data_IF_626054068938
#
_entry.id   IF_626054068938
#
_cell.length_a   1.000
_cell.length_b   1.000
_cell.length_c   1.000
_cell.angle_alpha   90.00
_cell.angle_beta   90.00
_cell.angle_gamma   90.00
#
_symmetry.space_group_name_H-M   'P 1'
#
loop_
_entity.id
_entity.type
_entity.pdbx_description
1 polymer ?
#
# COMPACT_ATOMS: atom_id res chain seq x y z
N UNK A 1 8.02 14.77 8.19
CA UNK A 1 8.84 13.68 7.97
C UNK A 1 7.97 13.15 8.48
N UNK A 2 7.41 11.85 7.10
CA UNK A 2 6.63 10.78 7.57
C UNK A 2 7.67 9.89 7.98
N UNK A 3 7.58 9.29 9.22
CA UNK A 3 7.63 7.74 9.86
C UNK A 3 7.71 6.97 8.85
N UNK A 4 9.11 7.05 7.86
CA UNK A 4 8.41 5.47 7.14
C UNK A 4 8.33 4.11 8.14
N UNK A 5 7.98 3.52 8.18
CA UNK A 5 7.44 1.97 9.21
C UNK A 5 8.00 1.19 8.39
N UNK A 6 9.05 0.48 8.13
CA UNK A 6 9.53 -0.77 8.02
C UNK A 6 9.40 -1.79 8.81
N UNK A 7 8.95 -3.09 8.73
CA UNK A 7 8.61 -3.97 9.34
C UNK A 7 8.98 -5.07 8.76
N UNK A 8 10.50 -5.80 9.44
CA UNK A 8 11.20 -7.00 9.56
C UNK A 8 10.27 -7.91 9.38
N UNK A 9 10.16 -9.03 8.68
CA UNK A 9 9.38 -9.82 9.05
C UNK A 9 10.53 -11.22 9.86
N UNK A 10 10.44 -12.26 9.88
CA UNK A 10 11.39 -13.30 10.47
C UNK A 10 11.71 -14.38 9.37
N UNK A 11 10.35 -14.44 8.63
CA UNK A 11 10.96 -15.05 7.06
C UNK A 11 11.81 -14.45 6.42
N UNK A 12 12.09 -13.36 6.27
CA UNK A 12 13.16 -12.35 5.43
C UNK A 12 12.37 -11.24 4.52
N UNK A 13 11.28 -11.58 5.01
CA UNK A 13 10.20 -9.99 3.92
C UNK A 13 10.33 -8.76 4.94
N UNK A 14 10.06 -7.74 4.30
CA UNK A 14 10.37 -6.65 4.25
C UNK A 14 8.64 -5.95 4.02
N UNK A 15 7.48 -5.15 5.22
CA UNK A 15 6.41 -4.62 5.30
C UNK A 15 6.68 -3.56 5.15
N UNK A 16 6.07 -2.43 3.99
CA UNK A 16 6.31 -0.81 4.18
C UNK A 16 5.38 -0.25 3.14
N UNK A 17 5.19 1.32 4.21
CA UNK A 17 4.78 1.83 2.67
C UNK A 17 5.99 2.49 1.72
N UNK A 18 5.78 2.18 0.51
CA UNK A 18 6.76 2.39 -0.33
C UNK A 18 7.14 3.89 -0.46
N UNK A 19 7.96 4.74 -0.11
CA UNK A 19 8.40 6.17 -0.81
C UNK A 19 9.48 5.65 -2.14
N UNK A 20 9.98 6.86 -2.84
CA UNK A 20 10.85 7.07 -3.94
C UNK A 20 11.97 7.64 -3.35
N UNK A 21 12.57 7.34 -1.68
CA UNK A 21 13.58 7.55 -1.39
C UNK A 21 13.84 6.38 -0.83
N UNK A 22 13.70 5.26 -0.56
CA UNK A 22 13.79 4.03 -0.59
C UNK A 22 15.03 3.40 -2.04
N UNK A 23 16.18 3.70 -1.85
CA UNK A 23 16.82 3.37 -2.78
C UNK A 23 16.72 1.52 -2.90
N UNK A 24 15.75 1.31 -3.76
CA UNK A 24 15.79 -0.21 -3.94
C UNK A 24 17.18 -1.09 -4.44
N UNK A 25 17.62 -0.39 -5.34
CA UNK A 25 19.03 -1.05 -5.99
C UNK A 25 20.20 -1.33 -5.10
N UNK A 26 20.00 -0.62 -4.14
CA UNK A 26 20.75 -0.56 -2.73
C UNK A 26 20.66 -1.94 -1.95
N UNK A 27 19.59 -2.56 -2.12
CA UNK A 27 18.98 -3.19 -1.20
C UNK A 27 18.99 -4.84 -1.56
N UNK A 28 19.85 -4.96 -2.89
CA UNK A 28 19.97 -5.84 -3.74
C UNK A 28 19.16 -6.51 -4.79
N UNK A 29 19.01 -7.79 -5.01
CA UNK A 29 17.69 -8.36 -5.86
C UNK A 29 16.58 -8.51 -4.51
N UNK A 30 15.30 -8.37 -4.82
CA UNK A 30 13.98 -8.40 -4.79
C UNK A 30 12.84 -8.62 -5.03
N UNK A 31 12.22 -9.54 -4.96
CA UNK A 31 10.66 -9.24 -4.96
C UNK A 31 9.48 -8.81 -4.60
N UNK A 32 9.37 -7.48 -5.34
CA UNK A 32 8.08 -6.00 -4.79
C UNK A 32 6.83 -6.85 -5.03
N UNK A 33 5.93 -6.85 -4.19
CA UNK A 33 4.54 -7.09 -4.20
C UNK A 33 3.83 -5.48 -3.70
N UNK A 34 3.31 -5.32 -4.32
CA UNK A 34 2.36 -4.02 -3.41
C UNK A 34 1.13 -4.61 -2.85
N UNK A 35 0.71 -4.06 -1.43
CA UNK A 35 -0.14 -4.73 -0.45
C UNK A 35 -1.59 -4.38 -0.98
N UNK A 36 -1.73 -3.34 -1.74
CA UNK A 36 -3.19 -2.60 -2.13
C UNK A 36 -2.93 -2.21 -3.62
N UNK A 37 -4.15 -1.98 -4.24
CA UNK A 37 -4.67 -1.42 -5.62
C UNK A 37 -5.39 -0.26 -5.02
N UNK A 38 -5.03 1.20 -5.78
CA UNK A 38 -6.75 1.81 -6.01
C UNK A 38 -6.65 2.20 -7.31
N UNK A 39 -7.63 1.57 -7.57
CA UNK A 39 -8.01 1.68 -8.90
C UNK A 39 -9.56 2.46 -9.51
N UNK A 40 -9.97 3.33 -10.78
CA UNK A 40 -10.78 3.78 -10.06
C UNK A 40 -12.31 2.97 -11.18
N UNK A 41 -13.30 2.86 -10.18
CA UNK A 41 -14.51 1.75 -10.66
C UNK A 41 -15.32 2.64 -11.70
N UNK A 42 -15.39 2.65 -12.68
CA UNK A 42 -16.25 3.03 -13.79
C UNK A 42 -17.86 3.09 -13.17
N UNK A 43 -18.23 1.81 -12.55
CA UNK A 43 -19.55 1.66 -12.33
C UNK A 43 -20.08 2.67 -11.24
N UNK A 44 -19.06 2.55 -10.34
CA UNK A 44 -19.62 3.03 -8.83
C UNK A 44 -19.14 4.75 -8.87
N UNK A 45 -18.31 5.42 -10.18
CA UNK A 45 -17.92 6.64 -10.32
C UNK A 45 -16.94 6.87 -9.23
N UNK A 46 -16.03 6.22 -8.25
CA UNK A 46 -15.42 6.21 -7.20
C UNK A 46 -14.26 5.30 -7.30
N UNK A 47 -13.41 6.10 -6.45
CA UNK A 47 -11.57 5.22 -6.35
C UNK A 47 -12.03 3.89 -5.49
N UNK A 48 -11.29 3.06 -5.67
CA UNK A 48 -11.55 1.27 -4.58
C UNK A 48 -10.12 1.03 -4.17
N UNK A 49 -10.35 0.68 -3.20
CA UNK A 49 -9.36 0.49 -2.61
C UNK A 49 -9.20 -1.31 -2.40
N UNK A 50 -8.58 -2.02 -3.11
CA UNK A 50 -8.14 -3.55 -2.79
C UNK A 50 -6.98 -3.88 -2.17
N UNK A 51 -6.86 -4.59 -1.26
CA UNK A 51 -5.70 -5.17 -0.30
C UNK A 51 -5.50 -6.94 -0.54
N UNK A 52 -4.07 -6.67 -0.82
CA UNK A 52 -3.72 -8.22 -0.98
C UNK A 52 -3.77 -8.86 -2.48
N UNK A 53 -4.42 -10.38 -2.50
CA UNK A 53 -4.68 -10.99 -3.69
C UNK A 53 -6.17 -10.86 -4.05
N UNK A 54 -7.35 -9.95 -2.68
CA UNK A 54 -8.42 -9.49 -2.91
C UNK A 54 -8.79 -8.90 -4.20
N UNK A 55 -9.70 -9.35 -4.62
CA UNK A 55 -10.49 -8.57 -5.91
C UNK A 55 -11.22 -8.23 -5.62
N UNK A 56 -12.51 -7.87 -3.77
CA UNK A 56 -12.98 -7.66 -3.47
C UNK A 56 -12.74 -5.94 -2.78
N UNK A 57 -12.85 -4.94 -3.20
CA UNK A 57 -12.81 -3.56 -2.56
C UNK A 57 -12.68 -3.51 -1.27
N UNK A 58 -12.15 -3.20 0.01
CA UNK A 58 -12.30 -3.06 1.49
C UNK A 58 -12.65 -1.69 1.32
N UNK A 59 -12.17 -0.44 0.41
CA UNK A 59 -12.71 1.16 0.79
C UNK A 59 -12.56 1.49 -0.57
N UNK A 60 -13.82 3.03 -0.27
CA UNK A 60 -14.27 3.37 -1.64
C UNK A 60 -14.16 4.78 -1.43
N UNK A 61 -13.73 5.75 -1.88
CA UNK A 61 -13.65 7.43 -2.22
C UNK A 61 -14.22 7.85 -3.38
N UNK A 62 -14.72 9.19 -3.37
CA UNK A 62 -14.65 9.98 -4.78
C UNK A 62 -13.36 10.92 -4.94
N UNK A 63 -12.70 10.70 -3.50
CA UNK A 63 -11.09 11.58 -3.87
C UNK A 63 -10.31 10.24 -3.51
N UNK A 64 -9.37 10.17 -5.37
CA UNK A 64 -7.74 8.99 -4.79
C UNK A 64 -7.27 9.49 -3.59
N UNK A 65 -7.47 10.57 -2.91
CA UNK A 65 -6.49 11.69 -1.91
C UNK A 65 -6.68 10.41 -0.57
N UNK A 66 -7.96 10.56 -0.33
CA UNK A 66 -8.78 9.82 0.68
C UNK A 66 -8.16 8.37 0.17
N UNK A 67 -8.96 7.76 0.05
CA UNK A 67 -8.02 6.25 -0.50
C UNK A 67 -6.89 5.88 -0.29
N UNK A 68 -5.55 7.21 -0.37
CA UNK A 68 -3.81 7.03 -0.43
C UNK A 68 -4.22 7.67 0.99
N UNK A 69 -4.87 8.05 2.24
CA UNK A 69 -4.80 8.34 2.86
C UNK A 69 -5.24 7.23 4.36
N UNK A 70 -6.05 6.58 3.57
CA UNK A 70 -6.88 5.12 4.34
C UNK A 70 -5.80 3.96 3.71
N UNK A 71 -4.94 3.74 2.67
CA UNK A 71 -3.57 2.80 2.95
C UNK A 71 -2.75 2.94 3.58
N UNK A 72 -2.43 4.79 3.77
CA UNK A 72 -1.20 5.12 4.89
C UNK A 72 -1.57 4.40 6.39
N UNK A 73 -2.79 4.69 6.95
CA UNK A 73 -3.69 4.63 8.21
C UNK A 73 -3.99 2.89 8.21
N UNK A 74 -4.46 2.17 7.32
CA UNK A 74 -4.38 1.09 7.33
C UNK A 74 -3.44 0.28 7.42
N UNK A 75 -1.98 0.82 7.14
CA UNK A 75 -0.83 -0.14 6.92
C UNK A 75 -0.02 0.46 8.04
N UNK A 76 0.04 1.63 8.17
CA UNK A 76 0.63 2.14 9.59
C UNK A 76 0.20 1.78 10.78
N UNK A 77 -0.87 1.29 11.17
CA UNK A 77 -1.66 0.55 12.48
C UNK A 77 -1.47 -0.50 12.40
N UNK A 78 -0.58 -1.43 11.68
CA UNK A 78 -0.43 -3.05 11.43
C UNK A 78 0.84 -3.33 11.71
N UNK A 79 0.83 -4.01 13.57
CA UNK A 79 1.62 -4.31 13.41
C UNK A 79 2.99 -5.42 12.95
#
# INVERSE_FOLDING_TARGET
MADDIMEFCPDGSVRCLYHEAINLHALGRLTVRRASKIEFDERRQMWAVTVGRSRKPVFFSTSRQECLQWERQHFASRP
#
